data_IF_472944610332
#
_entry.id   IF_472944610332
#
_cell.length_a   1.000
_cell.length_b   1.000
_cell.length_c   1.000
_cell.angle_alpha   90.00
_cell.angle_beta   90.00
_cell.angle_gamma   90.00
#
_symmetry.space_group_name_H-M   'P 1'
#
loop_
_entity.id
_entity.type
_entity.pdbx_description
1 polymer ?
#
# COMPACT_ATOMS: atom_id res chain seq x y z
N UNK A 1 0.33 -6.65 -21.15
CA UNK A 1 1.83 -7.38 -21.38
C UNK A 1 2.18 -7.86 -19.89
N UNK A 2 2.87 -8.97 -19.86
CA UNK A 2 3.19 -9.67 -18.50
C UNK A 2 4.13 -9.18 -18.28
N UNK A 3 4.74 -8.67 -17.09
CA UNK A 3 5.80 -8.74 -16.60
C UNK A 3 5.78 -9.21 -15.18
N UNK A 4 7.41 -9.31 -14.33
CA UNK A 4 7.41 -9.82 -12.89
C UNK A 4 6.70 -9.10 -11.78
N UNK A 5 5.66 -9.35 -11.46
CA UNK A 5 5.80 -8.74 -10.43
C UNK A 5 6.39 -8.70 -9.01
N UNK A 6 7.32 -10.03 -8.85
CA UNK A 6 7.99 -10.37 -7.53
C UNK A 6 8.81 -9.34 -7.63
N UNK A 7 9.32 -9.42 -8.99
CA UNK A 7 10.75 -8.47 -8.79
C UNK A 7 10.65 -6.69 -8.42
N UNK A 8 9.23 -6.56 -9.33
CA UNK A 8 9.01 -5.21 -8.88
C UNK A 8 8.63 -4.38 -7.40
N UNK A 9 7.88 -4.86 -6.80
CA UNK A 9 7.57 -5.39 -5.38
C UNK A 9 9.07 -5.17 -4.74
N UNK A 10 9.87 -6.38 -5.00
CA UNK A 10 11.23 -6.37 -4.08
C UNK A 10 12.01 -5.11 -4.08
N UNK A 11 11.98 -4.88 -5.18
CA UNK A 11 12.99 -3.66 -5.90
C UNK A 11 12.52 -2.01 -5.12
N UNK A 12 10.71 -1.70 -5.39
CA UNK A 12 10.47 -1.12 -4.89
C UNK A 12 10.14 -1.11 -3.03
N UNK A 13 10.12 -2.00 -2.65
CA UNK A 13 10.44 -1.97 -1.45
C UNK A 13 11.85 -2.05 -0.90
N UNK A 14 12.74 -2.28 -1.90
CA UNK A 14 14.17 -1.54 -1.31
C UNK A 14 14.59 -0.26 -1.59
N UNK A 15 14.07 0.56 -2.41
CA UNK A 15 14.52 2.27 -2.71
C UNK A 15 13.43 2.23 -1.23
N UNK A 16 12.78 2.11 -0.76
CA UNK A 16 11.97 2.59 0.32
C UNK A 16 12.50 1.96 1.61
N UNK A 17 14.08 1.66 1.60
CA UNK A 17 14.17 0.73 3.01
C UNK A 17 15.04 1.74 3.84
N UNK A 18 15.90 2.75 3.15
CA UNK A 18 16.64 4.07 3.13
C UNK A 18 15.55 4.91 3.83
N UNK A 19 14.43 5.56 3.30
CA UNK A 19 13.88 5.72 3.64
C UNK A 19 13.00 5.82 5.19
N UNK A 20 12.38 4.72 4.91
CA UNK A 20 11.58 4.18 6.45
C UNK A 20 13.02 3.85 7.65
N UNK A 21 14.19 4.14 7.13
CA UNK A 21 15.15 3.92 8.51
C UNK A 21 14.96 5.16 8.92
N UNK A 22 15.53 6.12 8.11
CA UNK A 22 15.83 7.56 8.65
C UNK A 22 14.59 8.22 9.06
N UNK A 23 13.14 7.92 9.32
CA UNK A 23 12.02 8.12 9.97
C UNK A 23 12.03 7.05 11.41
N UNK A 24 12.57 6.36 11.43
CA UNK A 24 12.57 5.51 12.64
C UNK A 24 11.34 4.27 12.28
N UNK A 25 11.54 3.89 11.12
CA UNK A 25 9.90 3.09 11.23
C UNK A 25 10.62 1.80 10.33
N UNK A 26 9.86 0.74 10.88
CA UNK A 26 10.30 -0.67 10.73
C UNK A 26 9.65 -1.23 9.42
N UNK A 27 10.55 -1.17 8.46
CA UNK A 27 9.91 -1.80 6.91
C UNK A 27 10.66 -3.37 6.63
N UNK A 28 9.43 -4.69 6.38
CA UNK A 28 10.00 -5.61 5.95
C UNK A 28 8.58 -5.96 4.84
N UNK A 29 9.30 -6.69 4.28
CA UNK A 29 8.72 -7.41 3.22
C UNK A 29 8.33 -9.11 3.04
N UNK A 30 7.56 -9.12 2.93
CA UNK A 30 6.92 -11.50 2.48
C UNK A 30 6.53 -11.46 1.05
N UNK A 31 7.50 -11.60 0.59
CA UNK A 31 7.23 -12.14 -1.36
C UNK A 31 7.17 -12.88 -2.33
N UNK A 32 6.24 -13.75 -2.60
CA UNK A 32 6.60 -14.93 -2.95
C UNK A 32 7.02 -14.74 -4.44
N UNK A 33 8.40 -15.60 -4.76
CA UNK A 33 9.18 -15.05 -5.92
C UNK A 33 8.36 -16.20 -7.15
N UNK A 34 9.20 -15.12 -8.28
CA UNK A 34 8.66 -15.36 -9.80
C UNK A 34 7.29 -15.65 -9.66
N UNK A 35 6.08 -14.45 -9.01
CA UNK A 35 4.79 -13.95 -9.67
C UNK A 35 5.13 -13.34 -10.81
N UNK A 36 4.26 -12.98 -11.97
CA UNK A 36 4.49 -12.62 -13.25
C UNK A 36 3.03 -11.90 -13.14
N UNK A 37 2.29 -11.35 -14.05
CA UNK A 37 1.28 -10.32 -14.14
C UNK A 37 1.16 -9.54 -15.18
N UNK A 38 -0.22 -9.88 -16.27
CA UNK A 38 -0.19 -9.11 -17.10
C UNK A 38 -0.90 -7.36 -16.80
N UNK A 39 -0.61 -6.49 -17.54
CA UNK A 39 -0.70 -5.05 -17.13
C UNK A 39 -0.09 -4.04 -17.44
N UNK A 40 -0.32 -3.12 -16.72
CA UNK A 40 0.71 -1.85 -17.05
C UNK A 40 2.11 -2.05 -16.15
N UNK A 41 2.82 -2.08 -16.13
CA UNK A 41 4.02 -2.10 -15.37
C UNK A 41 4.27 -0.52 -14.59
N UNK A 42 3.99 0.45 -15.46
CA UNK A 42 4.24 1.56 -14.88
C UNK A 42 3.49 1.57 -13.46
N UNK A 43 1.71 1.36 -14.21
CA UNK A 43 0.87 1.77 -13.33
C UNK A 43 1.06 1.40 -12.23
N UNK A 44 1.42 -0.68 -12.36
CA UNK A 44 1.67 -1.22 -10.88
C UNK A 44 2.40 -0.78 -10.14
N UNK A 45 3.60 -0.23 -10.85
CA UNK A 45 4.96 0.50 -10.11
C UNK A 45 4.07 1.66 -9.21
N UNK A 46 3.40 2.63 -9.41
CA UNK A 46 2.74 3.57 -8.99
C UNK A 46 2.72 3.31 -7.80
N UNK A 47 1.28 1.92 -7.86
CA UNK A 47 0.77 1.66 -7.08
C UNK A 47 1.63 1.25 -5.61
N UNK A 48 2.46 0.42 -6.33
CA UNK A 48 3.37 -0.10 -4.52
C UNK A 48 4.19 0.78 -4.26
N UNK A 49 4.29 2.32 -5.21
CA UNK A 49 4.90 3.25 -4.41
C UNK A 49 3.53 4.45 -3.41
N UNK A 50 2.56 4.90 -3.92
CA UNK A 50 1.87 5.24 -2.88
C UNK A 50 1.56 4.04 -1.64
N UNK A 51 1.73 3.10 -1.95
CA UNK A 51 1.12 1.95 -1.02
C UNK A 51 2.25 2.09 0.25
N UNK A 52 3.68 1.91 -0.38
CA UNK A 52 4.51 2.49 0.86
C UNK A 52 4.61 3.84 1.01
N UNK A 53 4.31 4.45 0.31
CA UNK A 53 4.68 5.98 0.63
C UNK A 53 3.98 6.17 1.68
N UNK A 54 2.72 5.86 1.70
CA UNK A 54 1.30 6.06 2.34
C UNK A 54 1.29 5.26 4.04
N UNK A 55 2.54 4.23 3.96
CA UNK A 55 2.20 3.35 5.24
C UNK A 55 3.39 4.32 5.87
N UNK A 56 5.03 4.68 5.33
CA UNK A 56 5.58 5.21 6.16
C UNK A 56 5.34 6.71 6.55
N UNK A 57 4.05 7.41 5.90
CA UNK A 57 3.41 8.84 6.68
C UNK A 57 2.94 8.33 7.99
N UNK A 58 1.95 7.18 7.76
CA UNK A 58 1.12 7.39 8.25
C UNK A 58 1.39 6.37 9.54
N UNK A 59 2.40 5.71 9.45
CA UNK A 59 2.77 4.39 10.36
C UNK A 59 2.88 5.03 11.92
N UNK A 60 3.24 5.10 12.82
CA UNK A 60 3.79 5.71 14.07
C UNK A 60 5.51 5.46 14.16
N UNK A 61 5.83 6.22 15.52
CA UNK A 61 7.34 6.29 15.37
C UNK A 61 7.22 4.60 16.46
N UNK A 62 8.66 4.31 15.78
CA UNK A 62 9.04 2.86 16.34
C UNK A 62 8.05 1.91 15.56
N UNK A 63 7.10 2.06 15.09
CA UNK A 63 6.01 1.18 14.56
C UNK A 63 6.56 0.35 13.08
N UNK A 64 5.99 -0.60 12.55
CA UNK A 64 6.27 -1.48 11.57
C UNK A 64 5.29 -1.76 10.32
N UNK A 65 6.37 -1.76 9.23
CA UNK A 65 5.74 -1.47 7.93
C UNK A 65 5.76 -3.05 7.39
N UNK A 66 4.68 -3.62 6.43
CA UNK A 66 4.99 -4.99 6.13
C UNK A 66 4.57 -5.24 4.93
N UNK A 67 5.13 -5.42 3.66
CA UNK A 67 4.79 -5.63 2.39
C UNK A 67 4.41 -7.22 2.23
N UNK A 68 3.20 -7.28 1.62
CA UNK A 68 3.39 -8.94 1.40
C UNK A 68 2.67 -9.53 -0.08
N UNK A 69 3.39 -10.04 -0.70
CA UNK A 69 3.18 -10.39 -2.42
C UNK A 69 2.40 -12.29 -2.64
N UNK A 70 1.72 -12.20 -2.70
CA UNK A 70 1.34 -13.68 -2.88
C UNK A 70 0.09 -14.11 -3.97
N UNK A 71 0.33 -15.71 -4.33
CA UNK A 71 -0.95 -15.80 -5.30
C UNK A 71 -1.58 -16.95 -4.35
N UNK A 72 -2.89 -17.01 -4.97
CA UNK A 72 -3.45 -18.10 -4.43
C UNK A 72 -4.71 -17.85 -4.91
N UNK A 73 -4.78 -19.28 -6.03
CA UNK A 73 -5.94 -20.10 -7.05
C UNK A 73 -5.53 -18.89 -8.38
N UNK A 74 -6.63 -17.88 -8.59
CA UNK A 74 -5.67 -17.33 -9.97
C UNK A 74 -6.13 -15.83 -9.32
N UNK A 75 -5.87 -15.89 -8.30
CA UNK A 75 -5.70 -13.99 -7.38
C UNK A 75 -4.29 -13.82 -7.15
N UNK A 76 -3.60 -12.79 -7.71
CA UNK A 76 -2.28 -11.76 -6.55
C UNK A 76 -3.27 -11.19 -5.70
N UNK A 77 -2.35 -11.44 -4.53
CA UNK A 77 -2.61 -10.09 -3.86
C UNK A 77 -1.41 -9.43 -3.25
N UNK A 78 -1.19 -8.21 -3.51
CA UNK A 78 -0.44 -7.06 -2.77
C UNK A 78 -1.09 -6.71 -1.43
N UNK A 79 -0.66 -6.73 -0.03
CA UNK A 79 -1.00 -6.06 0.93
C UNK A 79 0.48 -5.47 1.49
N UNK A 80 -0.02 -4.16 2.09
CA UNK A 80 0.28 -3.56 2.84
C UNK A 80 -0.16 -2.85 4.32
N UNK A 81 0.76 -3.88 5.33
CA UNK A 81 0.25 -3.74 6.62
C UNK A 81 1.07 -2.64 6.98
N UNK A 82 0.02 -1.91 8.29
CA UNK A 82 1.12 -1.20 8.95
C UNK A 82 0.62 -0.56 10.25
N UNK A 83 1.73 -0.03 11.69
CA UNK A 83 0.79 0.00 12.77
C UNK A 83 0.76 1.54 12.62
N UNK A 84 -0.60 2.09 13.66
CA UNK A 84 -1.15 3.56 13.65
C UNK A 84 -1.32 3.50 14.98
N UNK A 85 -1.42 4.57 15.56
CA UNK A 85 -2.02 5.30 16.64
C UNK A 85 -2.97 5.02 16.64
N UNK A 86 -3.66 5.54 15.87
CA UNK A 86 -5.61 5.07 16.05
C UNK A 86 -5.96 5.13 14.46
N UNK A 87 -6.85 4.47 14.09
CA UNK A 87 -7.42 4.61 12.71
C UNK A 87 -9.21 3.73 13.52
N UNK A 88 -9.77 5.07 13.17
CA UNK A 88 -11.22 4.42 13.15
C UNK A 88 -11.97 3.75 12.05
N UNK A 89 -13.09 3.13 11.88
CA UNK A 89 -13.76 2.60 11.05
C UNK A 89 -13.85 3.50 9.94
N UNK A 90 -14.72 4.55 10.50
CA UNK A 90 -15.07 5.59 9.74
C UNK A 90 -14.05 6.22 8.98
N UNK A 91 -12.80 6.35 9.25
CA UNK A 91 -11.68 6.61 8.88
C UNK A 91 -11.65 5.71 7.41
N UNK A 92 -11.56 4.17 7.79
CA UNK A 92 -11.45 2.57 6.55
C UNK A 92 -12.56 3.36 5.66
N UNK A 93 -13.40 3.64 5.64
CA UNK A 93 -14.96 3.69 5.02
C UNK A 93 -14.33 4.39 3.81
N UNK A 94 -13.48 6.11 4.54
CA UNK A 94 -13.13 6.61 3.24
C UNK A 94 -11.66 6.54 2.76
N UNK A 95 -11.05 5.67 2.93
CA UNK A 95 -10.13 5.90 3.16
C UNK A 95 -9.58 6.13 1.14
N UNK A 96 -10.35 5.39 0.77
CA UNK A 96 -10.02 5.61 -0.89
C UNK A 96 -11.03 6.74 -1.61
N UNK A 97 -11.73 7.72 -0.67
CA UNK A 97 -11.94 8.50 -1.51
C UNK A 97 -10.87 10.10 -1.95
N UNK A 98 -11.47 10.59 -3.10
CA UNK A 98 -10.59 11.53 -2.84
C UNK A 98 -10.66 12.46 -2.32
N UNK A 99 -9.76 13.19 -1.90
CA UNK A 99 -9.23 14.35 -1.36
C UNK A 99 -9.83 13.72 0.44
N UNK A 100 -9.98 13.02 0.67
CA UNK A 100 -10.12 12.43 2.53
C UNK A 100 -8.23 11.80 2.87
N UNK A 101 -8.81 12.60 4.12
CA UNK A 101 -7.35 12.66 4.48
C UNK A 101 -7.93 12.14 6.38
N UNK A 102 -6.77 11.31 6.82
CA UNK A 102 -7.17 11.02 8.03
C UNK A 102 -6.93 11.40 9.10
N UNK A 103 -5.76 12.60 8.97
CA UNK A 103 -5.18 13.77 10.02
C UNK A 103 -5.40 15.07 8.89
N UNK A 104 -6.56 15.37 8.70
CA UNK A 104 -6.60 16.80 8.35
C UNK A 104 -5.94 17.99 8.71
N UNK A 105 -5.63 17.98 10.11
CA UNK A 105 -5.20 18.90 10.67
C UNK A 105 -3.90 19.03 10.46
N UNK A 106 -2.84 17.76 10.06
CA UNK A 106 -1.25 17.98 9.57
C UNK A 106 -0.92 17.94 8.47
N UNK A 107 -1.96 18.35 7.37
CA UNK A 107 -2.13 18.20 6.06
C UNK A 107 -0.53 18.47 5.18
N UNK A 108 -0.09 19.75 5.70
CA UNK A 108 1.42 20.35 5.32
C UNK A 108 2.46 19.54 6.06
N UNK A 109 2.15 18.77 7.09
CA UNK A 109 3.33 17.97 7.32
C UNK A 109 3.16 16.51 6.68
N UNK A 110 2.65 15.71 6.49
CA UNK A 110 2.11 14.50 6.00
C UNK A 110 2.29 14.71 4.75
N UNK A 111 1.77 15.85 4.18
CA UNK A 111 2.51 16.01 2.45
C UNK A 111 1.10 15.33 1.80
N UNK A 112 0.89 14.93 0.97
CA UNK A 112 -0.10 15.03 0.44
C UNK A 112 -1.72 15.24 0.04
N UNK A 113 -1.99 15.21 -0.85
CA UNK A 113 -3.99 16.44 -0.96
C UNK A 113 -4.84 15.55 -0.68
N UNK A 114 -4.43 13.91 -0.30
CA UNK A 114 -6.08 12.80 -0.07
C UNK A 114 -6.50 12.04 -1.87
N UNK A 115 -4.70 12.53 -2.94
CA UNK A 115 -4.89 11.74 -3.79
C UNK A 115 -4.17 10.55 -4.14
N UNK A 116 -3.70 10.04 -2.99
CA UNK A 116 -2.61 8.74 -3.40
C UNK A 116 -3.43 7.73 -3.33
N UNK A 117 -4.44 7.44 -2.21
CA UNK A 117 -4.86 5.68 -2.11
C UNK A 117 -6.28 6.07 -3.55
N UNK A 118 -6.67 7.08 -3.49
CA UNK A 118 -7.71 7.14 -4.66
C UNK A 118 -6.95 7.17 -5.69
N UNK A 119 -5.75 7.04 -6.23
CA UNK A 119 -5.32 6.69 -7.66
C UNK A 119 -4.94 5.22 -7.42
N UNK A 120 -4.74 5.00 -6.24
CA UNK A 120 -3.95 3.30 -6.05
C UNK A 120 -5.42 2.15 -6.32
N UNK A 121 -6.32 3.03 -5.80
CA UNK A 121 -8.14 2.40 -6.46
C UNK A 121 -8.30 2.68 -7.86
N UNK A 122 -8.13 3.33 -8.37
CA UNK A 122 -7.99 3.82 -10.08
C UNK A 122 -7.18 2.42 -10.62
N UNK A 123 -6.01 2.59 -10.25
CA UNK A 123 -5.32 1.47 -10.57
C UNK A 123 -5.89 0.34 -10.63
N UNK A 124 -5.80 -0.18 -9.41
CA UNK A 124 -6.24 -1.40 -9.38
C UNK A 124 -7.51 -1.72 -10.09
N UNK A 125 -8.78 -0.39 -10.11
CA UNK A 125 -10.15 -0.97 -10.80
C UNK A 125 -9.45 -1.36 -12.39
N UNK A 126 -8.36 -0.37 -13.19
CA UNK A 126 -8.14 -0.01 -14.13
C UNK A 126 -7.70 -1.67 -14.58
N UNK A 127 -7.49 -2.51 -13.87
CA UNK A 127 -6.49 -4.13 -13.93
C UNK A 127 -7.49 -4.90 -13.52
N UNK A 128 -8.65 -4.76 -13.09
CA UNK A 128 -9.82 -5.95 -13.28
C UNK A 128 -9.93 -6.71 -11.68
N UNK A 129 -8.92 -5.63 -10.79
CA UNK A 129 -8.94 -5.93 -9.37
C UNK A 129 -10.05 -4.99 -8.77
N UNK A 130 -9.37 -5.53 -7.40
CA UNK A 130 -10.38 -4.70 -6.39
C UNK A 130 -9.10 -4.44 -5.21
N UNK A 131 -9.39 -3.59 -4.65
CA UNK A 131 -8.53 -2.73 -3.29
C UNK A 131 -9.75 -2.81 -2.23
N UNK A 132 -8.93 -2.79 -0.72
CA UNK A 132 -9.67 -3.27 0.13
C UNK A 132 -8.84 -2.58 1.30
N UNK A 133 -9.86 -1.93 2.49
CA UNK A 133 -8.71 -1.67 3.29
C UNK A 133 -9.46 -2.14 4.86
N UNK A 134 -9.10 -2.89 5.91
CA UNK A 134 -9.57 -3.24 7.27
C UNK A 134 -8.54 -2.19 8.48
N UNK A 135 -9.16 -2.72 9.46
CA UNK A 135 -8.37 -2.41 10.61
C UNK A 135 -9.16 -3.67 11.88
N UNK A 136 -8.28 -4.60 12.47
CA UNK A 136 -8.84 -5.09 13.33
C UNK A 136 -8.72 -4.51 15.06
N UNK A 137 -7.92 -4.24 15.53
CA UNK A 137 -7.63 -3.34 16.68
C UNK A 137 -7.81 -1.68 16.87
N UNK A 138 -8.09 -1.68 15.80
CA UNK A 138 -7.74 0.22 15.42
C UNK A 138 -6.66 1.12 15.43
N UNK A 139 -5.61 -0.21 15.83
CA UNK A 139 -4.30 0.44 15.87
C UNK A 139 -3.32 -0.06 14.49
N UNK A 140 -3.75 -0.99 13.24
CA UNK A 140 -3.44 -1.17 12.17
C UNK A 140 -4.05 -0.87 11.53
N UNK A 141 -3.39 -0.88 9.73
CA UNK A 141 -4.13 -0.58 8.65
C UNK A 141 -3.47 -1.80 8.27
N UNK A 142 -4.48 -2.37 7.10
CA UNK A 142 -4.37 -3.43 6.26
C UNK A 142 -4.85 -3.20 4.88
N UNK A 143 -4.07 -2.52 3.82
CA UNK A 143 -4.66 -2.16 2.79
C UNK A 143 -4.60 -3.69 1.55
N UNK A 144 -4.67 -4.13 0.86
CA UNK A 144 -4.80 -5.39 0.10
C UNK A 144 -5.47 -4.99 -1.21
N UNK A 145 -4.80 -5.08 -2.09
CA UNK A 145 -4.67 -5.25 -4.05
C UNK A 145 -4.84 -6.60 -4.75
N UNK A 146 -6.24 -6.61 -4.66
CA UNK A 146 -6.29 -8.27 -5.54
C UNK A 146 -6.47 -7.83 -6.96
N UNK A 147 -5.33 -8.88 -7.80
CA UNK A 147 -5.60 -8.70 -9.40
C UNK A 147 -6.07 -9.94 -9.38
N UNK A 148 -6.90 -10.15 -10.58
CA UNK A 148 -7.36 -11.30 -11.02
C UNK A 148 -5.79 -11.83 -12.16
N UNK A 149 -5.37 -13.33 -12.40
CA UNK A 149 -4.54 -13.88 -13.33
C UNK A 149 -4.81 -14.75 -14.16
#
# INVERSE_FOLDING_TARGET
>A
IEFPISDLVEETVETFQALAKTRNKNLSANIQPMLSMSGDEKAVRQLITILLDNAIKYTNDGGRIEIMLKKQKNMIYLSAFNTVESISKENIMHLFDRFYRVDQSRNSQTGGYGLGLSIAAAIVNAHKGKITASTEDEKSLLITAAFPV
#
